data_IF_141440821576
#
_entry.id   IF_141440821576
#
_cell.length_a   1.000
_cell.length_b   1.000
_cell.length_c   1.000
_cell.angle_alpha   90.00
_cell.angle_beta   90.00
_cell.angle_gamma   90.00
#
_symmetry.space_group_name_H-M   'P 1'
#
loop_
_entity.id
_entity.type
_entity.pdbx_description
1 polymer ?
#
# COMPACT_ATOMS: atom_id res chain seq x y z
N UNK A 1 15.82 11.85 -9.69
CA UNK A 1 14.88 12.21 -10.47
C UNK A 1 13.83 12.79 -10.70
N UNK A 2 13.46 13.84 -11.71
CA UNK A 2 12.25 15.07 -11.55
C UNK A 2 10.98 14.35 -12.33
N UNK A 3 10.01 13.75 -11.55
CA UNK A 3 8.49 13.51 -11.49
C UNK A 3 7.66 14.41 -11.71
N UNK A 4 7.57 15.20 -11.24
CA UNK A 4 7.00 16.70 -10.93
C UNK A 4 5.71 16.67 -11.94
N UNK A 5 6.03 16.59 -13.11
CA UNK A 5 5.40 16.78 -14.29
C UNK A 5 4.47 15.65 -14.27
N UNK A 6 4.47 14.25 -13.51
CA UNK A 6 3.61 13.59 -13.81
C UNK A 6 2.22 13.40 -13.04
N UNK A 7 1.30 12.73 -13.11
CA UNK A 7 -0.03 12.75 -12.67
C UNK A 7 -0.13 11.67 -11.48
N UNK A 8 0.27 12.33 -10.23
CA UNK A 8 0.63 11.54 -8.91
C UNK A 8 -0.55 11.65 -8.04
N UNK A 9 -1.35 10.95 -7.34
CA UNK A 9 -2.25 11.30 -6.39
C UNK A 9 -2.02 10.14 -5.04
N UNK A 10 -2.41 10.87 -4.16
CA UNK A 10 -2.52 9.52 -3.07
C UNK A 10 -3.79 9.10 -1.88
N UNK A 11 -4.13 8.05 -2.00
CA UNK A 11 -5.47 7.75 -1.16
C UNK A 11 -5.15 6.76 0.18
N UNK A 12 -5.94 8.10 0.87
CA UNK A 12 -5.26 7.50 2.20
C UNK A 12 -6.86 7.75 3.65
N UNK A 13 -6.86 7.26 4.40
CA UNK A 13 -8.01 7.39 5.36
C UNK A 13 -8.51 8.38 5.91
N UNK A 14 -9.44 9.09 5.69
CA UNK A 14 -10.12 10.92 6.15
C UNK A 14 -9.44 10.85 7.61
N UNK A 15 -8.74 12.64 7.37
CA UNK A 15 -7.73 13.16 8.44
C UNK A 15 -6.62 12.71 8.62
N UNK A 16 -5.95 11.93 7.15
CA UNK A 16 -4.40 11.28 7.64
C UNK A 16 -3.28 12.87 7.14
N UNK A 17 -2.63 13.09 8.13
CA UNK A 17 -1.75 14.14 7.73
C UNK A 17 -0.49 13.88 6.94
N UNK A 18 0.31 12.34 7.95
CA UNK A 18 1.41 11.61 7.43
C UNK A 18 1.00 10.42 6.18
N UNK A 19 0.81 11.57 4.66
CA UNK A 19 1.13 10.94 3.70
C UNK A 19 2.50 10.24 3.27
N UNK A 20 2.23 8.89 3.71
CA UNK A 20 3.57 8.27 3.05
C UNK A 20 3.91 7.70 1.62
N UNK A 21 2.23 7.11 1.29
CA UNK A 21 2.67 6.92 -0.26
C UNK A 21 1.50 7.87 -1.31
N UNK A 22 2.14 7.33 -2.50
CA UNK A 22 1.01 8.07 -4.07
C UNK A 22 1.74 7.13 -5.46
N UNK A 23 0.77 7.29 -6.01
CA UNK A 23 0.80 6.51 -7.15
C UNK A 23 0.52 7.13 -8.95
N UNK A 24 0.71 6.58 -9.56
CA UNK A 24 0.56 7.10 -10.65
C UNK A 24 0.53 5.59 -11.89
N UNK A 25 -0.52 6.11 -12.82
CA UNK A 25 -0.32 4.93 -14.21
C UNK A 25 -0.54 5.42 -15.17
N UNK A 26 0.85 5.34 -16.21
CA UNK A 26 0.24 6.36 -17.51
C UNK A 26 0.72 4.91 -18.52
N UNK A 27 -0.07 4.84 -19.63
CA UNK A 27 0.20 4.30 -21.30
C UNK A 27 1.13 4.81 -21.59
N UNK A 28 2.66 4.30 -21.78
CA UNK A 28 4.04 4.35 -22.58
C UNK A 28 3.77 3.82 -24.18
N UNK A 29 4.41 4.84 -24.59
CA UNK A 29 4.57 4.41 -26.34
C UNK A 29 5.57 3.16 -26.55
N UNK A 30 5.30 2.71 -26.94
CA UNK A 30 6.10 0.77 -27.48
C UNK A 30 6.03 0.80 -28.56
N UNK A 31 6.95 -0.57 -29.47
CA UNK A 31 7.35 -1.27 -30.66
C UNK A 31 6.55 -2.44 -30.35
N UNK A 32 5.88 -2.79 -29.31
CA UNK A 32 5.73 -4.39 -28.57
C UNK A 32 4.42 -4.95 -29.24
N UNK A 33 3.83 -4.14 -29.93
CA UNK A 33 2.39 -4.51 -30.20
C UNK A 33 1.68 -4.45 -29.10
N UNK A 34 1.88 -4.32 -28.17
CA UNK A 34 0.76 -3.98 -26.69
C UNK A 34 1.10 -2.92 -26.42
N UNK A 35 -0.18 -2.91 -25.37
CA UNK A 35 -0.27 -1.55 -24.23
C UNK A 35 0.55 -1.60 -23.24
N UNK A 36 1.61 -1.01 -22.97
CA UNK A 36 2.36 -0.91 -21.85
C UNK A 36 1.67 0.40 -20.88
N UNK A 37 2.13 0.15 -19.58
CA UNK A 37 1.86 0.71 -18.85
C UNK A 37 2.85 0.99 -17.67
N UNK A 38 3.40 2.29 -17.21
CA UNK A 38 4.40 2.32 -16.58
C UNK A 38 3.71 2.86 -15.48
N UNK A 39 3.78 2.02 -14.36
CA UNK A 39 3.40 2.19 -12.79
C UNK A 39 4.22 2.56 -12.06
N UNK A 40 4.30 4.19 -10.84
CA UNK A 40 5.22 4.36 -10.60
C UNK A 40 4.32 4.28 -8.73
N UNK A 41 5.27 4.18 -7.85
CA UNK A 41 4.89 4.03 -6.56
C UNK A 41 6.03 4.77 -5.87
N UNK A 42 5.47 6.01 -5.23
CA UNK A 42 6.10 7.25 -4.60
C UNK A 42 5.83 6.97 -2.93
N UNK A 43 7.17 6.72 -1.91
CA UNK A 43 6.98 6.54 -1.14
C UNK A 43 8.05 7.52 -0.17
N UNK A 44 7.17 8.36 0.40
CA UNK A 44 8.02 9.33 1.42
C UNK A 44 9.96 9.13 1.58
N UNK A 45 10.49 9.99 1.28
CA UNK A 45 12.03 10.00 1.47
C UNK A 45 12.36 10.06 2.92
N UNK A 46 12.09 9.66 3.74
CA UNK A 46 12.62 10.03 5.59
C UNK A 46 13.71 9.93 5.39
N UNK A 47 14.46 9.12 4.72
CA UNK A 47 15.84 8.53 4.58
C UNK A 47 16.71 9.61 4.39
N UNK A 48 16.46 10.96 3.63
CA UNK A 48 16.98 12.41 3.12
C UNK A 48 17.10 12.96 4.88
N UNK A 49 15.97 12.99 5.90
CA UNK A 49 15.88 13.74 6.88
C UNK A 49 16.50 12.87 7.81
N UNK A 50 16.34 11.97 8.02
CA UNK A 50 17.08 10.92 9.32
C UNK A 50 17.93 10.57 8.98
N UNK A 51 18.77 10.88 9.36
CA UNK A 51 20.45 10.17 9.22
C UNK A 51 21.17 9.31 10.17
N UNK A 52 21.62 8.54 9.93
CA UNK A 52 21.95 6.89 10.71
C UNK A 52 22.84 7.89 11.49
N UNK A 53 22.72 7.33 13.08
CA UNK A 53 23.49 7.74 14.14
C UNK A 53 23.14 8.84 14.82
N UNK A 54 22.67 10.11 14.15
CA UNK A 54 22.02 11.05 14.83
C UNK A 54 20.92 10.48 16.28
N UNK A 55 20.74 11.73 17.37
CA UNK A 55 19.71 10.91 18.20
C UNK A 55 18.58 11.36 17.24
N UNK A 56 17.82 11.44 16.98
CA UNK A 56 16.97 11.77 15.78
C UNK A 56 16.50 9.93 15.67
N UNK A 57 17.51 9.38 14.93
CA UNK A 57 17.84 8.21 14.58
C UNK A 57 17.58 7.31 15.55
N UNK A 58 18.43 7.87 16.79
CA UNK A 58 18.09 6.59 17.90
C UNK A 58 17.27 6.69 18.71
N UNK A 59 16.24 7.98 18.42
CA UNK A 59 14.81 7.78 18.90
C UNK A 59 14.05 6.91 18.17
N UNK A 60 13.78 7.30 16.63
CA UNK A 60 13.19 7.11 16.01
C UNK A 60 13.65 5.31 16.15
N UNK A 61 14.56 4.40 15.81
CA UNK A 61 15.09 3.40 16.42
C UNK A 61 14.58 2.80 17.84
N UNK A 62 14.56 3.50 18.96
CA UNK A 62 13.59 3.34 19.94
C UNK A 62 12.23 2.74 20.00
N UNK A 63 11.59 3.89 19.37
CA UNK A 63 10.26 3.37 19.35
C UNK A 63 9.66 2.54 18.09
N UNK A 64 10.57 2.23 17.16
CA UNK A 64 9.86 1.27 16.05
C UNK A 64 8.99 1.49 15.09
N UNK A 65 8.02 1.90 15.33
CA UNK A 65 6.59 2.00 15.13
C UNK A 65 5.79 3.20 15.34
N UNK A 66 5.36 4.34 14.78
CA UNK A 66 4.05 4.84 15.53
C UNK A 66 2.97 3.59 15.79
N UNK A 67 2.32 4.57 17.40
CA UNK A 67 1.59 3.25 18.00
C UNK A 67 -0.03 4.48 17.86
N UNK A 68 -1.25 3.17 17.33
CA UNK A 68 -2.09 4.11 17.19
C UNK A 68 -2.95 3.33 18.33
N UNK A 69 -3.85 4.70 18.59
CA UNK A 69 -4.73 4.23 19.76
C UNK A 69 -6.43 4.68 19.67
N UNK A 70 -7.21 4.49 20.35
CA UNK A 70 -8.35 5.36 19.65
C UNK A 70 -8.33 6.84 20.05
N UNK A 71 -7.79 7.23 21.16
CA UNK A 71 -8.16 9.20 21.38
C UNK A 71 -6.97 9.63 20.92
N UNK A 72 -5.55 8.79 20.66
CA UNK A 72 -4.23 9.38 20.03
C UNK A 72 -3.32 8.76 19.44
N UNK A 73 -2.56 9.53 18.78
CA UNK A 73 -1.45 8.50 17.99
C UNK A 73 -0.12 9.19 18.34
N UNK A 74 0.89 8.11 19.01
CA UNK A 74 2.15 8.38 19.60
C UNK A 74 3.22 7.97 18.02
N UNK A 75 3.54 9.40 17.86
CA UNK A 75 4.28 9.29 16.24
C UNK A 75 6.01 9.22 17.18
N UNK A 76 6.32 7.72 15.79
CA UNK A 76 7.62 7.34 15.71
C UNK A 76 8.58 8.71 15.36
N UNK A 77 8.06 9.34 14.39
CA UNK A 77 9.02 10.72 14.37
C UNK A 77 8.40 11.79 14.80
N UNK A 78 9.06 13.23 15.39
CA UNK A 78 8.45 14.19 15.22
C UNK A 78 7.70 15.10 14.22
N UNK A 79 6.49 15.37 14.38
CA UNK A 79 5.36 15.55 13.79
C UNK A 79 5.80 16.92 12.88
N UNK A 80 6.40 17.27 12.89
CA UNK A 80 7.09 18.46 11.89
C UNK A 80 7.57 17.57 10.63
N UNK A 81 8.56 16.42 10.92
CA UNK A 81 9.00 15.37 9.78
C UNK A 81 7.83 14.69 9.34
N UNK A 82 6.65 14.01 10.17
CA UNK A 82 6.01 12.82 9.63
C UNK A 82 4.28 13.99 8.91
N UNK A 83 4.33 15.14 9.54
CA UNK A 83 2.68 15.32 9.01
C UNK A 83 3.55 16.86 8.09
N UNK A 84 4.53 17.05 7.83
CA UNK A 84 4.98 17.96 6.73
C UNK A 84 5.77 18.10 5.88
N UNK A 85 6.78 17.81 5.68
CA UNK A 85 8.56 17.57 5.86
C UNK A 85 8.52 16.43 4.72
N UNK A 86 7.91 15.07 5.19
CA UNK A 86 7.98 13.58 4.32
C UNK A 86 6.60 13.75 3.90
N UNK A 87 5.40 14.16 4.55
CA UNK A 87 4.03 13.91 4.08
C UNK A 87 4.07 14.35 2.47
N UNK A 88 3.37 13.24 1.99
CA UNK A 88 3.65 13.96 -0.10
C UNK A 88 2.53 14.63 -0.25
N UNK A 89 1.84 15.63 0.52
CA UNK A 89 0.91 16.37 0.51
C UNK A 89 1.04 17.14 -0.79
N UNK A 90 -0.55 17.32 -1.38
CA UNK A 90 -0.86 17.56 -2.28
C UNK A 90 -0.75 19.21 -2.94
N UNK A 91 -0.19 19.18 -4.14
CA UNK A 91 0.26 20.69 -4.86
C UNK A 91 2.10 20.85 -3.94
N UNK A 92 2.55 20.40 -3.66
CA UNK A 92 4.00 20.99 -3.14
C UNK A 92 4.75 20.02 -3.39
N UNK A 93 5.85 20.29 -3.96
CA UNK A 93 7.20 19.88 -4.24
C UNK A 93 7.70 18.63 -2.97
N UNK A 94 7.53 17.42 -3.34
CA UNK A 94 8.31 16.84 -2.12
C UNK A 94 8.99 15.44 -2.47
N UNK A 95 10.15 15.43 -1.77
CA UNK A 95 10.85 14.65 -1.72
C UNK A 95 10.52 12.53 -1.43
N UNK A 96 11.10 11.98 -2.69
CA UNK A 96 9.92 10.55 -2.65
C UNK A 96 11.13 9.76 -3.07
N UNK A 97 11.16 8.24 -2.41
CA UNK A 97 12.10 7.30 -3.14
C UNK A 97 10.72 6.55 -3.95
N UNK A 98 11.13 6.66 -5.46
CA UNK A 98 10.21 5.98 -6.31
C UNK A 98 10.50 4.58 -6.74
N UNK A 99 9.65 3.76 -7.16
CA UNK A 99 9.57 2.52 -7.88
C UNK A 99 8.78 2.38 -9.03
N UNK A 100 9.33 2.31 -10.06
CA UNK A 100 8.61 2.66 -11.26
C UNK A 100 9.09 1.07 -11.91
N UNK A 101 7.66 0.52 -12.63
CA UNK A 101 7.15 -0.85 -13.06
C UNK A 101 6.69 -0.94 -14.41
N UNK A 102 7.00 -1.58 -15.28
CA UNK A 102 6.25 -1.92 -16.47
C UNK A 102 5.68 -2.70 -16.68
N UNK A 103 4.04 -2.92 -16.73
CA UNK A 103 2.76 -4.07 -16.48
C UNK A 103 2.37 -3.63 -18.28
N UNK A 104 1.96 -5.24 -18.96
CA UNK A 104 0.91 -5.14 -19.69
C UNK A 104 -0.43 -4.75 -18.83
N UNK A 105 -1.13 -4.91 -19.84
CA UNK A 105 -2.85 -4.65 -19.25
C UNK A 105 -3.04 -5.61 -18.03
N UNK A 106 -2.66 -7.03 -18.66
CA UNK A 106 -2.71 -8.32 -18.01
C UNK A 106 -1.71 -8.10 -16.26
N UNK A 107 -1.32 -7.31 -16.45
CA UNK A 107 -0.22 -6.94 -15.13
C UNK A 107 1.00 -7.91 -15.47
N UNK A 108 1.19 -8.13 -16.68
CA UNK A 108 2.77 -9.14 -16.41
C UNK A 108 3.57 -8.00 -16.86
N UNK A 109 4.92 -8.61 -16.44
CA UNK A 109 6.02 -7.71 -16.25
C UNK A 109 6.50 -7.27 -17.95
N UNK A 110 7.25 -5.91 -18.45
CA UNK A 110 7.99 -6.21 -19.49
C UNK A 110 9.39 -6.72 -19.69
N UNK A 111 9.26 -7.96 -20.36
CA UNK A 111 11.16 -8.24 -19.85
C UNK A 111 12.00 -7.00 -20.46
N UNK A 112 11.16 -6.80 -21.31
CA UNK A 112 12.56 -5.69 -22.26
C UNK A 112 12.95 -4.43 -20.97
N UNK A 113 12.07 -3.91 -19.91
CA UNK A 113 11.48 -2.96 -19.10
C UNK A 113 12.20 -2.94 -17.73
N UNK A 114 13.58 -2.87 -17.37
CA UNK A 114 13.49 -3.18 -15.98
C UNK A 114 12.53 -2.07 -15.02
N UNK A 115 12.85 -2.92 -13.73
CA UNK A 115 11.69 -2.01 -12.51
C UNK A 115 13.33 -1.09 -12.18
N UNK A 116 12.96 0.33 -11.92
CA UNK A 116 13.77 1.63 -11.79
C UNK A 116 13.40 1.79 -10.50
N UNK A 117 14.43 2.05 -9.68
CA UNK A 117 14.44 2.12 -8.08
C UNK A 117 15.16 3.58 -7.98
N UNK A 118 14.18 4.97 -7.85
CA UNK A 118 15.48 6.28 -7.86
C UNK A 118 14.58 6.82 -6.77
N UNK A 119 15.96 7.61 -6.14
CA UNK A 119 15.37 9.59 -5.09
C UNK A 119 14.66 10.23 -6.17
N UNK A 120 13.42 10.77 -5.44
CA UNK A 120 12.45 11.72 -6.41
C UNK A 120 12.39 12.71 -6.18
N UNK A 121 12.16 13.65 -6.89
CA UNK A 121 11.24 15.04 -6.05
C UNK A 121 9.87 15.06 -7.34
N UNK A 122 8.49 14.81 -6.48
CA UNK A 122 6.91 14.46 -7.02
C UNK A 122 6.18 15.85 -6.27
N UNK A 123 5.31 15.80 -7.54
CA UNK A 123 4.20 16.95 -6.42
C UNK A 123 2.86 16.32 -6.91
N UNK A 124 1.83 15.63 -5.97
CA UNK A 124 1.14 15.14 -5.67
C UNK A 124 0.38 16.04 -6.37
N UNK A 125 -0.66 15.45 -7.13
CA UNK A 125 -1.79 16.62 -7.47
C UNK A 125 -3.04 16.93 -6.68
N UNK A 126 -3.35 15.43 -6.83
CA UNK A 126 -4.65 15.49 -5.02
C UNK A 126 -4.26 14.21 -4.01
N UNK A 127 -4.64 15.06 -2.87
CA UNK A 127 -4.70 13.45 -1.60
C UNK A 127 -6.23 13.61 -1.77
N UNK A 128 -6.72 12.02 -1.88
CA UNK A 128 -8.00 11.78 -1.54
C UNK A 128 -7.79 10.95 -0.15
N UNK A 129 -9.25 11.28 0.01
CA UNK A 129 -9.92 9.92 0.96
C UNK A 129 -10.44 8.41 -0.01
N UNK A 130 -10.36 7.42 1.13
CA UNK A 130 -10.68 6.47 0.17
C UNK A 130 -12.06 5.93 -0.64
N UNK A 131 -13.02 7.00 0.16
CA UNK A 131 -14.43 7.22 -0.34
C UNK A 131 -14.98 8.30 -1.17
N UNK A 132 -14.05 9.06 -1.37
CA UNK A 132 -13.59 10.12 -2.38
C UNK A 132 -13.13 9.85 -4.18
N UNK A 133 -11.81 8.80 -3.63
CA UNK A 133 -11.46 7.89 -4.69
C UNK A 133 -12.25 6.82 -5.38
N UNK A 134 -13.03 6.15 -4.64
CA UNK A 134 -14.23 5.32 -4.70
C UNK A 134 -15.42 5.90 -5.89
N UNK A 135 -15.33 6.42 -5.28
CA UNK A 135 -16.73 7.80 -5.87
C UNK A 135 -16.28 8.02 -7.07
N UNK A 136 -15.17 7.91 -7.48
CA UNK A 136 -14.37 8.72 -8.66
C UNK A 136 -13.66 7.84 -9.39
N UNK A 137 -13.98 6.85 -9.02
CA UNK A 137 -13.52 5.57 -10.27
C UNK A 137 -15.16 4.77 -10.61
N UNK A 138 -16.35 4.77 -9.29
CA UNK A 138 -17.50 4.28 -9.61
C UNK A 138 -18.53 5.52 -10.61
N UNK A 139 -18.07 6.64 -10.75
CA UNK A 139 -18.67 7.34 -12.02
C UNK A 139 -18.02 6.89 -13.06
N UNK A 140 -18.81 6.27 -14.13
CA UNK A 140 -17.81 6.08 -15.42
C UNK A 140 -18.38 7.52 -15.90
N UNK A 141 -18.76 7.84 -15.81
CA UNK A 141 -19.30 9.24 -16.80
C UNK A 141 -18.09 10.50 -16.54
N UNK A 142 -17.14 10.52 -15.18
CA UNK A 142 -15.99 11.10 -15.02
C UNK A 142 -14.89 10.72 -15.98
N UNK A 143 -14.36 11.78 -16.88
CA UNK A 143 -13.40 10.92 -18.09
C UNK A 143 -12.05 12.07 -17.38
N UNK A 144 -12.04 12.60 -16.23
CA UNK A 144 -10.62 13.14 -15.84
C UNK A 144 -9.83 11.76 -15.98
N UNK A 145 -8.32 13.19 -15.90
CA UNK A 145 -7.12 11.94 -16.20
C UNK A 145 -7.19 11.29 -14.68
N UNK A 146 -7.41 11.68 -13.82
CA UNK A 146 -7.28 10.84 -12.55
C UNK A 146 -8.36 9.64 -12.51
N UNK A 147 -9.44 9.85 -12.48
CA UNK A 147 -10.41 8.74 -12.65
C UNK A 147 -10.08 7.53 -13.97
N UNK A 148 -9.27 7.77 -14.95
CA UNK A 148 -9.11 7.16 -16.15
C UNK A 148 -7.78 6.23 -15.72
N UNK A 149 -6.78 7.29 -14.98
CA UNK A 149 -5.60 6.58 -14.48
C UNK A 149 -6.21 5.59 -13.05
N UNK A 150 -7.09 5.54 -12.12
CA UNK A 150 -7.25 5.09 -10.92
C UNK A 150 -7.56 3.75 -11.82
N UNK A 151 -8.91 4.23 -12.65
CA UNK A 151 -9.27 2.53 -13.21
C UNK A 151 -8.69 1.87 -13.64
N UNK A 152 -7.74 2.36 -14.43
CA UNK A 152 -6.56 1.56 -15.29
C UNK A 152 -5.45 1.21 -14.46
N UNK A 153 -5.19 1.71 -13.42
CA UNK A 153 -4.43 1.03 -12.46
C UNK A 153 -5.06 -0.44 -11.82
N UNK A 154 -6.13 0.29 -11.30
CA UNK A 154 -6.83 -0.83 -10.46
C UNK A 154 -7.13 -2.05 -11.66
N UNK A 155 -7.32 -2.10 -12.65
CA UNK A 155 -7.76 -3.11 -13.20
C UNK A 155 -6.28 -4.09 -13.58
N UNK A 156 -5.50 -3.47 -13.65
CA UNK A 156 -4.12 -4.46 -13.62
C UNK A 156 -3.54 -5.06 -12.47
N UNK A 157 -3.28 -4.32 -11.22
CA UNK A 157 -3.39 -4.54 -10.49
C UNK A 157 -3.85 -5.88 -9.45
N UNK A 158 -5.48 -5.55 -9.91
CA UNK A 158 -6.63 -6.51 -9.84
C UNK A 158 -5.53 -8.26 -10.36
N UNK A 159 -5.21 -7.92 -11.45
CA UNK A 159 -4.73 -9.50 -11.95
C UNK A 159 -3.24 -9.93 -11.07
N UNK A 160 -2.85 -9.40 -10.32
CA UNK A 160 -1.81 -9.11 -9.50
C UNK A 160 -2.28 -9.82 -8.30
N UNK A 161 -3.44 -9.25 -8.20
CA UNK A 161 -3.86 -9.74 -7.09
C UNK A 161 -4.86 -11.37 -7.06
N UNK A 162 -5.50 -11.75 -8.43
CA UNK A 162 -5.88 -13.12 -9.00
C UNK A 162 -4.97 -14.07 -8.86
N UNK A 163 -3.39 -13.62 -9.43
CA UNK A 163 -3.01 -14.41 -9.46
C UNK A 163 -1.55 -15.09 -8.17
N UNK A 164 -1.86 -13.71 -7.27
CA UNK A 164 -1.74 -13.98 -5.52
C UNK A 164 -2.55 -15.08 -5.30
N UNK A 165 -3.55 -14.53 -5.30
CA UNK A 165 -4.22 -15.61 -4.75
C UNK A 165 -4.83 -17.27 -5.26
N UNK A 166 -4.79 -17.28 -6.92
CA UNK A 166 -4.41 -18.48 -7.52
C UNK A 166 -2.86 -19.34 -6.97
N UNK A 167 -2.47 -18.61 -6.16
CA UNK A 167 -1.28 -19.39 -5.86
C UNK A 167 -1.31 -19.85 -4.19
N UNK A 168 -2.50 -19.37 -3.40
CA UNK A 168 -2.57 -20.17 -1.83
C UNK A 168 -2.15 -19.00 -1.25
N UNK A 169 -2.58 -17.37 -2.13
CA UNK A 169 -2.53 -16.51 -0.78
C UNK A 169 -3.73 -16.45 -0.30
N UNK A 170 -3.72 -16.29 1.29
CA UNK A 170 -4.85 -16.15 2.40
C UNK A 170 -5.27 -14.64 2.53
N UNK A 171 -6.81 -14.48 2.33
CA UNK A 171 -7.32 -12.86 2.46
C UNK A 171 -7.98 -13.37 3.93
N UNK A 172 -7.73 -12.65 5.10
CA UNK A 172 -8.29 -13.00 6.39
C UNK A 172 -8.64 -11.46 6.64
N UNK A 173 -10.07 -11.52 6.60
CA UNK A 173 -10.31 -10.29 7.11
C UNK A 173 -11.06 -10.25 8.21
N UNK A 174 -10.47 -8.76 8.63
CA UNK A 174 -11.02 -8.64 10.55
C UNK A 174 -12.16 -7.63 10.03
N UNK A 175 -13.06 -7.17 11.17
CA UNK A 175 -14.10 -6.39 11.44
C UNK A 175 -12.87 -5.35 12.03
N UNK A 176 -12.55 -4.16 11.21
CA UNK A 176 -11.95 -2.69 12.56
C UNK A 176 -12.63 -2.26 12.71
N UNK A 177 -12.98 -1.82 14.29
CA UNK A 177 -14.43 -1.16 14.66
C UNK A 177 -13.83 0.65 15.15
N UNK A 178 -14.38 1.08 14.59
CA UNK A 178 -13.88 2.75 14.90
C UNK A 178 -15.08 3.39 15.70
N UNK A 179 -14.19 4.11 16.85
CA UNK A 179 -15.26 4.77 17.44
C UNK A 179 -15.30 6.23 16.65
N UNK A 180 -16.09 6.90 16.69
CA UNK A 180 -16.55 8.30 16.68
C UNK A 180 -16.84 9.30 18.14
N UNK A 181 -15.57 10.00 18.67
CA UNK A 181 -15.60 10.42 19.68
C UNK A 181 -16.27 12.22 19.66
N UNK A 182 -16.53 12.53 20.47
CA UNK A 182 -17.07 13.88 21.01
C UNK A 182 -15.96 14.89 20.79
N UNK A 183 -16.24 16.24 20.41
CA UNK A 183 -14.89 16.77 20.19
C UNK A 183 -14.33 17.42 21.79
N UNK A 184 -15.67 17.94 22.19
CA UNK A 184 -15.35 18.22 23.84
C UNK A 184 -14.73 17.63 24.80
N UNK A 185 -15.57 16.98 24.78
CA UNK A 185 -16.04 15.30 26.03
C UNK A 185 -15.01 14.25 25.74
N UNK A 186 -14.90 14.10 24.32
CA UNK A 186 -14.05 12.49 24.22
C UNK A 186 -14.72 11.53 24.78
N UNK A 187 -15.89 11.91 25.04
CA UNK A 187 -16.70 10.13 24.79
C UNK A 187 -17.21 10.02 23.58
N UNK A 188 -17.13 8.34 23.03
CA UNK A 188 -17.62 7.94 22.25
C UNK A 188 -19.42 7.86 21.77
N UNK A 189 -19.30 8.70 20.95
CA UNK A 189 -21.23 8.43 20.19
C UNK A 189 -21.16 7.17 19.61
N UNK A 190 -20.43 7.42 18.96
CA UNK A 190 -21.06 6.15 17.57
C UNK A 190 -19.60 5.01 17.85
N UNK A 191 -20.51 3.50 17.34
CA UNK A 191 -18.90 2.32 16.93
C UNK A 191 -19.50 2.44 15.48
N UNK A 192 -18.61 2.47 14.67
CA UNK A 192 -19.07 1.91 13.40
C UNK A 192 -17.72 0.98 12.38
N UNK A 193 -18.35 0.28 12.08
CA UNK A 193 -17.32 -0.94 11.42
C UNK A 193 -17.40 -0.29 9.81
N UNK A 194 -15.69 -0.26 9.95
CA UNK A 194 -15.02 0.17 8.29
C UNK A 194 -15.36 -1.06 7.53
N UNK A 195 -15.91 -0.42 6.28
CA UNK A 195 -16.11 -1.23 4.66
C UNK A 195 -14.89 -1.06 4.27
N UNK A 196 -14.52 -2.12 3.46
CA UNK A 196 -13.52 -2.55 2.66
C UNK A 196 -13.53 -2.37 1.46
N UNK A 197 -13.49 -0.92 0.86
CA UNK A 197 -13.68 -0.23 -0.80
C UNK A 197 -12.53 -0.94 -1.78
N UNK A 198 -13.01 -1.23 -3.05
CA UNK A 198 -12.28 -1.36 -4.02
C UNK A 198 -10.92 -0.45 -3.76
N UNK A 199 -10.85 0.71 -3.60
CA UNK A 199 -9.85 1.69 -3.28
C UNK A 199 -8.92 1.42 -2.15
N UNK A 200 -9.38 0.74 -1.53
CA UNK A 200 -8.23 0.31 -0.23
C UNK A 200 -7.33 -1.10 -1.00
N UNK A 201 -8.32 -2.13 -1.91
CA UNK A 201 -7.67 -3.11 -2.01
C UNK A 201 -6.30 -2.71 -3.45
N UNK A 202 -6.93 -1.59 -3.93
CA UNK A 202 -5.86 -0.67 -5.14
C UNK A 202 -4.56 -0.65 -4.34
N UNK A 203 -4.63 -0.06 -3.32
CA UNK A 203 -3.70 0.82 -1.99
C UNK A 203 -2.75 -0.54 -1.82
N UNK A 204 -4.09 -1.77 -1.43
CA UNK A 204 -2.94 -2.63 -0.82
C UNK A 204 -1.96 -3.47 -1.75
N UNK A 205 -2.62 -3.99 -3.23
CA UNK A 205 -2.44 -4.07 -4.11
C UNK A 205 -0.60 -3.41 -4.37
N UNK A 206 -0.51 -2.24 -4.64
CA UNK A 206 0.44 -1.65 -5.28
C UNK A 206 1.25 -1.38 -4.11
N UNK A 207 1.02 -1.29 -3.05
CA UNK A 207 2.17 -1.08 -1.45
C UNK A 207 2.46 -2.92 -2.17
N UNK A 208 1.67 -3.83 -1.97
CA UNK A 208 2.42 -5.20 -1.93
C UNK A 208 3.57 -5.66 -3.16
N UNK A 209 3.27 -5.14 -4.42
CA UNK A 209 3.98 -5.00 -5.59
C UNK A 209 5.17 -4.21 -5.31
N UNK A 210 5.27 -3.34 -4.58
CA UNK A 210 6.82 -2.17 -4.75
C UNK A 210 7.24 -3.74 -3.39
N UNK A 211 6.78 -3.49 -2.03
CA UNK A 211 7.40 -4.44 -1.04
C UNK A 211 7.68 -5.47 -1.79
N UNK A 212 7.67 -6.20 -2.72
CA UNK A 212 7.77 -7.85 -3.03
C UNK A 212 9.25 -7.09 -4.14
N UNK A 213 8.98 -6.14 -5.00
CA UNK A 213 10.01 -5.40 -5.82
C UNK A 213 11.23 -4.95 -5.20
N UNK A 214 11.06 -4.45 -3.71
CA UNK A 214 11.84 -4.06 -3.23
C UNK A 214 12.83 -4.92 -2.56
N UNK A 215 12.04 -6.10 -1.64
CA UNK A 215 12.58 -7.20 -0.96
C UNK A 215 13.43 -7.81 -2.04
N UNK A 216 13.29 -7.71 -3.03
CA UNK A 216 13.97 -8.86 -4.18
C UNK A 216 15.22 -8.18 -4.33
N UNK A 217 15.04 -6.78 -4.92
CA UNK A 217 16.39 -5.48 -5.04
C UNK A 217 17.18 -5.99 -3.83
N UNK A 218 16.76 -5.42 -2.55
CA UNK A 218 17.27 -5.64 -1.44
C UNK A 218 18.38 -7.17 -1.05
N UNK A 219 17.53 -8.18 -1.61
CA UNK A 219 18.31 -9.20 -1.28
C UNK A 219 19.09 -9.91 -2.34
N UNK A 220 18.59 -9.04 -3.47
CA UNK A 220 20.07 -9.58 -4.44
C UNK A 220 21.11 -8.46 -4.33
N UNK A 221 20.94 -7.68 -3.95
CA UNK A 221 22.23 -6.55 -3.65
C UNK A 221 22.86 -6.82 -2.07
N UNK A 222 22.06 -7.19 -1.53
CA UNK A 222 22.79 -7.44 0.34
C UNK A 222 22.11 -8.63 1.22
N UNK A 223 22.66 -9.29 0.17
CA UNK A 223 21.72 -11.22 0.75
C UNK A 223 22.00 -11.94 2.51
N UNK A 224 23.17 -10.96 2.68
CA UNK A 224 23.47 -11.47 3.98
C UNK A 224 23.10 -10.84 4.98
N UNK A 225 22.79 -9.23 4.71
CA UNK A 225 22.16 -7.81 5.50
C UNK A 225 20.68 -7.34 5.27
N UNK A 226 20.05 -8.24 4.36
CA UNK A 226 19.14 -7.44 4.12
C UNK A 226 17.64 -7.66 5.24
N UNK A 227 17.12 -6.56 5.55
CA UNK A 227 16.13 -6.72 6.01
C UNK A 227 14.62 -7.17 5.54
N UNK A 228 14.22 -8.07 5.88
CA UNK A 228 13.12 -8.85 5.28
C UNK A 228 12.29 -8.97 6.53
N UNK A 229 11.27 -9.84 5.82
CA UNK A 229 9.73 -9.86 6.96
C UNK A 229 9.37 -11.05 6.39
N UNK A 230 9.26 -12.34 7.16
CA UNK A 230 8.88 -13.30 7.00
C UNK A 230 7.29 -14.09 8.13
N UNK A 231 6.38 -14.67 7.46
CA UNK A 231 5.45 -15.80 8.65
C UNK A 231 5.80 -16.70 8.55
N UNK A 232 5.68 -17.34 9.56
CA UNK A 232 6.56 -18.57 9.57
C UNK A 232 4.95 -19.58 9.34
N UNK A 233 5.18 -20.85 9.16
CA UNK A 233 3.96 -21.88 9.01
C UNK A 233 3.07 -21.76 10.41
N UNK A 234 1.59 -21.99 10.75
CA UNK A 234 0.95 -22.67 11.60
C UNK A 234 1.40 -23.41 12.56
N UNK A 235 1.13 -23.33 13.40
CA UNK A 235 1.27 -24.88 14.93
C UNK A 235 0.31 -25.65 14.49
N UNK A 236 0.74 -26.54 14.04
CA UNK A 236 -0.21 -27.80 13.55
C UNK A 236 -1.21 -28.21 14.49
N UNK A 237 -0.80 -27.85 16.38
CA UNK A 237 -1.38 -28.35 17.34
C UNK A 237 -2.83 -26.97 17.19
N UNK A 238 -2.85 -26.00 16.71
CA UNK A 238 -3.50 -25.29 16.63
C UNK A 238 -4.81 -24.97 15.54
N UNK A 239 -3.99 -25.57 14.69
CA UNK A 239 -4.96 -26.02 13.44
C UNK A 239 -5.78 -27.02 13.41
N UNK A 240 -5.10 -28.07 14.43
CA UNK A 240 -6.19 -29.41 14.81
C UNK A 240 -7.15 -29.31 15.56
N UNK A 241 -7.11 -28.70 16.19
CA UNK A 241 -8.17 -27.67 17.26
C UNK A 241 -9.08 -26.91 16.03
N UNK A 242 -8.64 -26.41 15.65
CA UNK A 242 -9.65 -25.71 14.10
C UNK A 242 -10.42 -26.59 13.51
N UNK A 243 -9.65 -27.49 12.99
CA UNK A 243 -9.95 -28.80 12.51
C UNK A 243 -11.58 -29.55 13.10
N UNK A 244 -11.22 -29.69 14.24
CA UNK A 244 -11.80 -30.43 15.37
C UNK A 244 -13.40 -29.65 15.18
N UNK A 245 -13.24 -28.20 15.83
CA UNK A 245 -14.32 -27.34 15.68
C UNK A 245 -14.97 -27.04 14.68
N UNK A 246 -14.31 -27.05 13.14
CA UNK A 246 -15.05 -26.93 12.12
C UNK A 246 -15.69 -28.33 11.02
N UNK A 247 -15.29 -29.45 12.00
CA UNK A 247 -15.47 -30.60 11.48
C UNK A 247 -16.78 -31.38 12.34
N UNK A 248 -16.73 -30.91 13.55
CA UNK A 248 -17.63 -31.08 14.81
C UNK A 248 -19.00 -30.06 14.44
N UNK A 249 -19.16 -28.52 14.52
CA UNK A 249 -19.99 -28.01 14.07
C UNK A 249 -20.25 -27.96 12.54
N UNK A 250 -19.64 -27.83 11.72
CA UNK A 250 -19.97 -27.37 10.15
C UNK A 250 -19.54 -28.16 9.40
N UNK A 251 -19.41 -29.67 9.62
CA UNK A 251 -19.81 -31.04 8.70
C UNK A 251 -18.41 -30.99 7.83
N UNK A 252 -17.49 -29.79 7.85
CA UNK A 252 -16.54 -29.46 6.80
C UNK A 252 -15.50 -30.56 7.25
N UNK A 253 -15.07 -31.30 6.00
CA UNK A 253 -14.21 -32.41 6.66
C UNK A 253 -12.38 -31.25 5.66
N UNK A 254 -11.40 -31.64 6.18
CA UNK A 254 -10.36 -31.15 5.17
C UNK A 254 -9.92 -32.08 3.89
N UNK A 255 -10.18 -31.43 2.70
CA UNK A 255 -9.76 -32.00 1.62
C UNK A 255 -8.29 -31.62 1.36
N UNK A 256 -7.59 -31.30 1.51
CA UNK A 256 -6.20 -31.32 1.58
C UNK A 256 -5.38 -32.64 0.75
N UNK A 257 -5.72 -33.73 1.63
CA UNK A 257 -5.15 -35.08 0.88
C UNK A 257 -5.97 -35.75 -0.23
N UNK A 258 -6.91 -34.31 -1.23
CA UNK A 258 -7.66 -35.27 -2.57
C UNK A 258 -6.81 -34.20 -3.31
N UNK A 259 -5.94 -34.26 -3.33
CA UNK A 259 -5.38 -32.88 -4.45
C UNK A 259 -3.70 -33.36 -4.42
N UNK A 260 -3.77 -34.46 -4.99
CA UNK A 260 -2.00 -34.95 -5.18
C UNK A 260 -2.48 -35.30 -6.24
#
# INVERSE_FOLDING_TARGET
>A
MDLRHLHICSIDPPGCTDIDDAVHCRLIETNLGFEVYEIGIHIADVTHYVISGTPLDREAYRRGTTVYLVDRRIDMLPELLSSNLCSLRPNEDRLAFSVLCYLDAEGNFVESRPVIYTKSVIRSKKAFTYNEAQSLMDDESDISETSTMLRKLSSIVKYLRLRRLGRGALKLEFTEVRFEMESETQEPLELNSKETLETNKLIEDCMLLANVLVATKIFKSYSNLALLRRHPPPIKEQLDQLYDVVNKRLGLSDTSDTCN
#
